data_IF_018565885876
#
_entry.id   IF_018565885876
#
_cell.length_a   1.000
_cell.length_b   1.000
_cell.length_c   1.000
_cell.angle_alpha   90.00
_cell.angle_beta   90.00
_cell.angle_gamma   90.00
#
_symmetry.space_group_name_H-M   'P 1'
#
loop_
_entity.id
_entity.type
_entity.pdbx_description
1 polymer ?
#
# COMPACT_ATOMS: atom_id res chain seq x y z
N UNK A 1 -17.67 -22.13 13.85
CA UNK A 1 -18.18 -22.07 12.57
C UNK A 1 -19.36 -20.46 12.57
N UNK A 2 -18.49 -19.34 12.88
CA UNK A 2 -19.24 -18.38 12.72
C UNK A 2 -20.21 -17.90 11.18
N UNK A 3 -21.17 -17.90 11.48
CA UNK A 3 -21.98 -17.20 10.68
C UNK A 3 -21.40 -16.26 9.90
N UNK A 4 -21.46 -16.47 8.40
CA UNK A 4 -21.40 -15.06 7.53
C UNK A 4 -21.81 -13.51 7.58
N UNK A 5 -21.28 -12.82 8.72
CA UNK A 5 -22.03 -11.78 8.37
C UNK A 5 -22.01 -10.66 7.44
N UNK A 6 -23.76 -10.34 7.07
CA UNK A 6 -23.75 -10.12 5.60
C UNK A 6 -22.61 -8.98 5.42
N UNK A 7 -22.38 -8.85 4.98
CA UNK A 7 -20.96 -8.42 4.21
C UNK A 7 -21.11 -6.99 3.99
N UNK A 8 -22.58 -6.53 3.76
CA UNK A 8 -23.34 -5.24 3.37
C UNK A 8 -22.71 -3.81 4.47
N UNK A 9 -22.91 -4.82 6.00
CA UNK A 9 -22.17 -3.40 7.52
C UNK A 9 -21.33 -2.95 6.56
N UNK A 10 -20.12 -3.85 6.63
CA UNK A 10 -18.74 -3.30 6.84
C UNK A 10 -18.72 -2.86 5.33
N UNK A 11 -19.16 -2.95 4.69
CA UNK A 11 -18.95 -2.25 3.35
C UNK A 11 -19.32 -0.74 2.62
N UNK A 12 -20.75 -0.72 3.34
CA UNK A 12 -21.64 0.43 3.51
C UNK A 12 -20.62 1.69 5.01
N UNK A 13 -20.20 1.09 6.12
CA UNK A 13 -19.71 1.67 7.14
C UNK A 13 -18.61 2.11 6.81
N UNK A 14 -17.51 1.49 6.01
CA UNK A 14 -15.92 1.61 4.95
C UNK A 14 -16.51 2.63 3.89
N UNK A 15 -17.63 2.58 3.31
CA UNK A 15 -18.09 4.12 2.25
C UNK A 15 -18.24 5.44 3.29
N UNK A 16 -19.20 5.32 4.06
CA UNK A 16 -19.82 6.09 4.49
C UNK A 16 -18.41 6.90 5.61
N UNK A 17 -17.46 6.29 6.46
CA UNK A 17 -16.08 6.17 6.88
C UNK A 17 -15.25 7.39 5.84
N UNK A 18 -15.42 6.94 4.49
CA UNK A 18 -14.50 7.29 3.44
C UNK A 18 -15.11 8.62 2.98
N UNK A 19 -16.49 8.98 2.49
CA UNK A 19 -16.77 10.23 2.66
C UNK A 19 -16.70 10.97 3.63
N UNK A 20 -16.91 10.66 4.78
CA UNK A 20 -16.58 11.52 5.83
C UNK A 20 -15.16 12.04 6.03
N UNK A 21 -14.20 11.48 5.78
CA UNK A 21 -12.88 12.10 5.28
C UNK A 21 -12.65 12.82 4.51
N UNK A 22 -13.37 12.43 2.92
CA UNK A 22 -13.49 13.34 2.32
C UNK A 22 -13.89 14.91 2.53
N UNK A 23 -15.13 14.54 3.26
CA UNK A 23 -16.10 15.79 3.84
C UNK A 23 -14.93 16.72 4.75
N UNK A 24 -14.54 16.20 5.48
CA UNK A 24 -13.91 16.87 6.38
C UNK A 24 -12.42 17.08 5.63
N UNK A 25 -11.76 16.79 5.01
CA UNK A 25 -10.43 17.21 4.09
C UNK A 25 -10.97 18.49 3.55
N UNK A 26 -12.03 18.77 2.72
CA UNK A 26 -12.53 19.42 1.33
C UNK A 26 -13.25 20.79 2.46
N UNK A 27 -13.96 20.15 3.82
CA UNK A 27 -14.62 21.07 4.44
C UNK A 27 -14.11 21.85 5.28
N UNK A 28 -13.46 21.36 6.35
CA UNK A 28 -12.49 22.05 6.84
C UNK A 28 -10.92 22.42 6.57
N UNK A 29 -10.16 21.33 6.16
CA UNK A 29 -8.73 21.43 5.48
C UNK A 29 -8.22 22.16 4.78
N UNK A 30 -9.47 22.47 3.55
CA UNK A 30 -8.97 22.82 1.90
C UNK A 30 -8.83 24.51 2.43
N UNK A 31 -8.40 25.16 1.83
CA UNK A 31 -8.38 26.46 1.39
C UNK A 31 -9.69 26.97 0.85
N UNK A 32 -9.91 27.83 1.45
CA UNK A 32 -11.42 28.97 0.95
C UNK A 32 -11.25 28.73 -0.55
N UNK A 33 -12.36 28.62 -1.07
CA UNK A 33 -12.84 28.43 -3.00
C UNK A 33 -13.91 27.51 -2.83
N UNK A 34 -14.34 27.41 -4.19
CA UNK A 34 -15.34 26.60 -4.97
C UNK A 34 -14.83 25.09 -4.53
N UNK A 35 -16.00 24.55 -4.71
CA UNK A 35 -15.75 22.99 -4.16
C UNK A 35 -14.77 22.10 -5.29
N UNK A 36 -15.12 22.54 -6.32
CA UNK A 36 -14.01 22.14 -7.31
C UNK A 36 -12.48 22.35 -7.35
N UNK A 37 -12.04 23.65 -6.73
CA UNK A 37 -10.68 24.27 -6.13
C UNK A 37 -10.43 23.73 -4.98
N UNK A 38 -11.42 22.93 -3.90
CA UNK A 38 -10.70 22.51 -2.39
C UNK A 38 -10.49 20.91 -2.77
N UNK A 39 -11.47 20.07 -3.80
CA UNK A 39 -11.11 18.83 -4.16
C UNK A 39 -9.93 19.22 -5.14
N UNK A 40 -9.61 19.57 -5.73
CA UNK A 40 -8.34 19.70 -6.62
C UNK A 40 -7.31 19.92 -5.39
N UNK A 41 -7.14 20.65 -4.51
CA UNK A 41 -6.07 20.79 -3.57
C UNK A 41 -5.42 19.04 -3.11
N UNK A 42 -6.24 18.23 -3.49
CA UNK A 42 -6.43 16.74 -2.62
C UNK A 42 -4.75 15.90 -3.69
N UNK A 43 -4.66 16.94 -4.72
CA UNK A 43 -3.33 16.82 -5.44
C UNK A 43 -2.45 17.51 -4.97
N UNK A 44 -1.16 16.84 -4.29
CA UNK A 44 0.05 17.57 -3.86
C UNK A 44 1.10 16.38 -4.12
N UNK A 45 2.29 17.15 -4.22
CA UNK A 45 3.30 16.35 -3.63
C UNK A 45 3.71 14.86 -4.88
N UNK A 46 3.64 14.34 -4.16
CA UNK A 46 3.96 12.78 -5.13
C UNK A 46 2.75 12.60 -6.15
N UNK A 47 1.64 13.17 -5.86
CA UNK A 47 0.75 12.96 -7.05
C UNK A 47 0.97 13.32 -8.30
N UNK A 48 1.90 14.38 -8.17
CA UNK A 48 2.55 15.07 -9.39
C UNK A 48 3.16 14.06 -10.14
N UNK A 49 3.81 13.18 -9.60
CA UNK A 49 5.04 12.06 -10.43
C UNK A 49 4.05 10.55 -10.84
N UNK A 50 3.16 10.80 -10.05
CA UNK A 50 1.95 9.73 -10.70
C UNK A 50 0.95 10.44 -11.34
N UNK A 51 0.58 11.35 -12.08
CA UNK A 51 0.36 12.42 -12.85
C UNK A 51 1.07 12.37 -13.97
N UNK A 52 2.35 12.26 -13.48
CA UNK A 52 3.63 11.97 -14.96
C UNK A 52 3.68 10.38 -15.10
N UNK A 53 3.35 10.10 -14.70
CA UNK A 53 3.81 8.04 -15.24
C UNK A 53 2.39 7.88 -15.79
N UNK A 54 1.34 8.34 -15.52
CA UNK A 54 0.13 8.42 -15.87
C UNK A 54 0.00 9.15 -17.65
N UNK A 55 0.45 10.52 -17.59
CA UNK A 55 0.66 10.93 -18.78
C UNK A 55 1.70 10.67 -19.82
N UNK A 56 2.93 9.78 -19.03
CA UNK A 56 4.06 10.22 -20.04
C UNK A 56 4.42 8.72 -20.14
N UNK A 57 4.17 8.05 -19.14
CA UNK A 57 4.96 6.56 -18.67
C UNK A 57 6.28 7.05 -17.98
N UNK A 58 6.93 5.69 -18.17
CA UNK A 58 7.92 5.28 -16.65
C UNK A 58 9.13 5.84 -17.97
N UNK A 59 10.09 7.61 -16.82
CA UNK A 59 10.74 8.19 -17.46
C UNK A 59 11.82 7.85 -16.67
N UNK A 60 13.29 8.19 -16.52
CA UNK A 60 14.90 7.91 -15.71
C UNK A 60 15.89 7.84 -16.87
N UNK A 61 16.50 8.99 -16.75
CA UNK A 61 18.35 8.98 -17.22
C UNK A 61 19.06 7.30 -16.53
N UNK A 62 19.78 6.96 -17.25
CA UNK A 62 20.55 5.86 -17.48
C UNK A 62 22.33 5.51 -17.44
N UNK A 63 22.22 5.47 -16.02
CA UNK A 63 22.36 5.37 -14.70
C UNK A 63 21.69 6.37 -14.17
N UNK A 64 20.87 6.08 -13.18
CA UNK A 64 20.74 7.92 -12.17
C UNK A 64 21.88 7.49 -11.88
N UNK A 65 22.41 9.37 -11.29
CA UNK A 65 23.90 8.98 -10.96
C UNK A 65 24.13 10.20 -10.00
N UNK A 66 22.92 11.07 -9.76
CA UNK A 66 23.14 12.34 -9.18
C UNK A 66 21.49 12.97 -8.92
N UNK A 67 21.60 13.89 -7.90
CA UNK A 67 20.35 14.27 -7.27
C UNK A 67 19.21 14.79 -8.45
N UNK A 68 19.84 15.82 -9.65
CA UNK A 68 19.33 15.90 -11.20
C UNK A 68 18.27 15.04 -11.58
N UNK A 69 18.77 13.61 -10.98
CA UNK A 69 17.08 12.39 -11.77
C UNK A 69 16.28 12.60 -10.89
N UNK A 70 15.89 13.10 -9.85
CA UNK A 70 14.39 13.61 -9.61
C UNK A 70 13.83 14.41 -10.22
N UNK A 71 14.50 15.43 -11.18
CA UNK A 71 13.87 16.45 -12.02
C UNK A 71 13.04 15.43 -13.27
N UNK A 72 13.37 14.35 -13.59
CA UNK A 72 13.44 13.58 -14.59
C UNK A 72 12.73 12.17 -14.63
N UNK A 73 13.49 11.18 -13.22
CA UNK A 73 12.78 9.86 -13.07
C UNK A 73 11.76 9.79 -12.00
N UNK A 74 10.89 8.90 -12.84
CA UNK A 74 9.52 8.94 -12.30
C UNK A 74 9.74 7.40 -11.43
N UNK A 75 10.58 6.69 -11.75
CA UNK A 75 10.91 5.13 -11.21
C UNK A 75 11.39 4.80 -10.20
N UNK A 76 11.02 6.10 -9.03
CA UNK A 76 10.84 5.82 -8.01
C UNK A 76 9.37 5.56 -7.47
N UNK A 77 8.59 5.18 -7.86
CA UNK A 77 7.05 5.10 -7.67
C UNK A 77 6.36 3.62 -8.06
N UNK A 78 5.91 2.78 -7.89
CA UNK A 78 5.51 1.37 -7.92
C UNK A 78 3.92 1.58 -9.04
N UNK A 79 4.08 0.57 -9.91
CA UNK A 79 3.36 0.35 -11.31
C UNK A 79 1.83 0.17 -10.47
N UNK A 80 1.28 -0.33 -9.71
CA UNK A 80 -0.39 -0.63 -9.91
C UNK A 80 -0.91 0.39 -9.29
N UNK A 81 -0.98 1.57 -8.56
CA UNK A 81 -1.37 3.06 -8.75
C UNK A 81 -1.70 3.31 -9.87
N UNK A 82 -0.12 3.86 -10.54
CA UNK A 82 -1.04 4.79 -11.89
C UNK A 82 -1.23 4.13 -12.64
N UNK A 83 -1.04 2.50 -12.81
CA UNK A 83 -2.28 1.88 -13.82
C UNK A 83 -3.14 1.59 -13.32
N UNK A 84 -3.87 1.54 -12.61
CA UNK A 84 -5.31 2.00 -12.40
C UNK A 84 -6.07 3.25 -12.58
N UNK A 85 -4.99 4.06 -12.08
CA UNK A 85 -5.64 5.66 -12.63
C UNK A 85 -5.41 5.39 -14.05
N UNK A 86 -4.40 4.89 -15.18
CA UNK A 86 -4.48 5.42 -16.56
C UNK A 86 -6.03 4.30 -17.01
N UNK A 87 -5.91 3.16 -16.38
CA UNK A 87 -7.28 2.33 -16.95
C UNK A 87 -8.36 3.26 -16.50
N UNK A 88 -8.97 4.26 -15.54
CA UNK A 88 -9.40 5.63 -15.21
C UNK A 88 -9.88 6.49 -16.56
N UNK A 89 -8.50 7.05 -16.48
CA UNK A 89 -7.65 8.07 -18.02
C UNK A 89 -8.71 7.58 -18.98
N UNK A 90 -8.00 6.59 -19.71
CA UNK A 90 -8.09 6.53 -21.29
C UNK A 90 -9.59 5.51 -21.48
N UNK A 91 -9.46 4.67 -19.96
CA UNK A 91 -10.87 3.72 -20.78
C UNK A 91 -12.40 4.75 -20.62
N UNK A 92 -12.35 5.32 -19.00
CA UNK A 92 -12.91 6.09 -18.49
C UNK A 92 -13.35 7.34 -18.93
N UNK A 93 -12.34 8.24 -19.84
CA UNK A 93 -11.82 9.48 -19.95
C UNK A 93 -11.93 10.66 -18.95
N UNK A 94 -11.93 10.04 -17.62
CA UNK A 94 -11.52 11.24 -16.78
C UNK A 94 -10.34 11.72 -16.99
N UNK A 95 -10.07 13.44 -16.24
CA UNK A 95 -9.07 13.97 -15.83
C UNK A 95 -8.30 13.45 -15.25
N UNK A 96 -6.51 13.22 -15.29
CA UNK A 96 -5.98 12.65 -15.34
C UNK A 96 -5.89 12.80 -13.15
N UNK A 97 -5.87 13.84 -13.00
CA UNK A 97 -5.89 14.25 -11.28
C UNK A 97 -6.88 13.50 -10.65
N UNK A 98 -8.68 13.61 -11.48
CA UNK A 98 -9.84 12.63 -11.06
C UNK A 98 -9.45 11.16 -11.17
N UNK A 99 -9.03 10.80 -12.14
CA UNK A 99 -8.45 9.36 -11.91
C UNK A 99 -7.49 8.81 -10.91
N UNK A 100 -6.81 9.57 -10.69
CA UNK A 100 -5.69 9.38 -9.31
C UNK A 100 -6.70 9.68 -7.69
N UNK A 101 -7.35 10.47 -8.17
CA UNK A 101 -8.38 10.28 -6.43
C UNK A 101 -8.92 9.53 -6.61
N UNK A 102 -10.02 9.42 -7.80
CA UNK A 102 -11.00 8.17 -7.65
C UNK A 102 -10.29 7.21 -7.23
N UNK A 103 -9.09 6.61 -7.87
CA UNK A 103 -8.23 5.19 -7.39
C UNK A 103 -8.01 5.43 -6.40
N UNK A 104 -7.51 6.39 -5.49
CA UNK A 104 -7.61 6.00 -3.98
C UNK A 104 -8.38 6.12 -2.70
N UNK A 105 -9.68 7.29 -3.50
CA UNK A 105 -10.70 7.21 -2.46
C UNK A 105 -11.54 5.47 -2.94
N UNK A 106 -11.84 5.03 -3.80
CA UNK A 106 -12.18 3.90 -3.84
C UNK A 106 -11.79 3.02 -3.20
N UNK A 107 -10.33 3.07 -3.15
CA UNK A 107 -9.22 2.09 -2.60
C UNK A 107 -9.46 2.60 -0.93
N UNK A 108 -9.39 3.78 -0.53
CA UNK A 108 -10.02 3.47 0.84
C UNK A 108 -10.90 2.93 1.63
N UNK A 109 -12.25 2.92 0.20
CA UNK A 109 -13.57 2.77 1.04
C UNK A 109 -12.96 1.34 0.92
N UNK A 110 -12.16 0.33 0.09
CA UNK A 110 -12.02 -0.82 -0.01
C UNK A 110 -10.84 -1.00 1.19
N UNK A 111 -9.99 -0.21 1.51
CA UNK A 111 -9.50 -0.40 3.11
C UNK A 111 -10.44 -0.25 4.62
N UNK A 112 -11.41 0.59 4.05
CA UNK A 112 -12.09 0.74 5.72
C UNK A 112 -12.88 -0.50 5.22
N UNK A 113 -13.41 -0.96 4.22
CA UNK A 113 -14.72 -2.44 4.12
C UNK A 113 -13.72 -3.31 4.49
N UNK A 114 -12.36 -3.55 4.79
CA UNK A 114 -11.59 -4.90 5.36
C UNK A 114 -11.24 -4.62 6.60
N UNK A 115 -11.12 -3.64 6.91
CA UNK A 115 -10.75 -3.21 8.42
C UNK A 115 -12.23 -3.50 9.55
N UNK A 116 -13.21 -3.55 8.56
CA UNK A 116 -14.91 -3.70 9.59
C UNK A 116 -14.66 -5.26 9.09
N UNK A 117 -14.48 -5.86 8.04
CA UNK A 117 -14.13 -6.97 7.54
C UNK A 117 -13.45 -8.08 8.60
N UNK A 118 -12.22 -7.48 8.81
CA UNK A 118 -11.49 -7.99 9.98
C UNK A 118 -11.78 -7.91 11.28
N UNK A 119 -12.59 -6.45 11.75
CA UNK A 119 -12.88 -6.66 13.23
C UNK A 119 -13.99 -7.63 13.33
N UNK A 120 -14.90 -7.91 12.64
CA UNK A 120 -15.66 -8.70 12.45
C UNK A 120 -15.44 -10.53 12.80
N UNK A 121 -14.55 -10.55 11.91
CA UNK A 121 -13.52 -11.97 11.82
C UNK A 121 -13.13 -12.61 13.17
N UNK A 122 -12.64 -11.19 13.63
CA UNK A 122 -11.93 -11.16 14.92
C UNK A 122 -12.53 -10.94 16.27
N UNK A 123 -13.80 -11.05 15.89
CA UNK A 123 -14.89 -10.69 17.10
C UNK A 123 -14.34 -9.26 17.71
N UNK A 124 -13.64 -8.25 17.24
CA UNK A 124 -13.52 -7.00 18.14
C UNK A 124 -14.56 -6.82 18.60
N UNK A 125 -14.61 -6.12 19.83
CA UNK A 125 -15.61 -5.34 20.50
C UNK A 125 -16.13 -3.94 19.46
N UNK A 126 -17.11 -3.27 19.95
CA UNK A 126 -17.54 -2.34 19.24
C UNK A 126 -16.82 -1.00 19.70
N UNK A 127 -16.19 -1.14 20.77
CA UNK A 127 -15.32 -0.11 21.86
C UNK A 127 -13.80 -0.20 20.60
N UNK A 128 -13.27 -0.97 20.34
CA UNK A 128 -12.06 -1.29 19.81
C UNK A 128 -12.29 -1.03 18.33
N UNK A 129 -13.41 -1.29 17.69
CA UNK A 129 -13.21 -1.32 16.79
C UNK A 129 -13.48 0.42 16.68
N UNK A 130 -14.11 1.35 17.19
CA UNK A 130 -14.49 2.54 16.90
C UNK A 130 -12.91 3.77 17.11
N UNK A 131 -12.31 2.90 18.59
CA UNK A 131 -10.78 3.34 19.11
C UNK A 131 -9.73 2.76 17.86
N UNK A 132 -9.92 2.05 17.28
CA UNK A 132 -8.88 1.31 16.13
C UNK A 132 -9.28 2.56 14.80
N UNK A 133 -10.54 2.82 14.47
CA UNK A 133 -10.93 3.45 13.57
C UNK A 133 -10.57 5.10 13.81
N UNK A 134 -10.68 5.23 15.17
CA UNK A 134 -10.46 6.94 15.49
C UNK A 134 -8.80 7.23 15.09
N UNK A 135 -8.25 6.24 15.78
CA UNK A 135 -6.24 6.32 16.02
C UNK A 135 -5.89 6.32 14.49
N UNK A 136 -6.64 6.03 13.76
CA UNK A 136 -6.09 5.73 12.10
C UNK A 136 -6.88 6.88 11.13
N UNK A 137 -7.71 7.80 11.72
CA UNK A 137 -7.97 9.11 11.65
C UNK A 137 -8.01 9.90 11.84
N UNK A 138 -7.42 10.18 13.16
CA UNK A 138 -6.48 11.18 13.98
C UNK A 138 -5.39 11.16 14.03
N UNK A 139 -4.49 10.02 12.75
CA UNK A 139 -3.53 10.49 12.57
C UNK A 139 -2.74 11.36 11.11
N UNK A 140 -1.88 12.34 11.45
CA UNK A 140 -1.72 13.15 10.46
C UNK A 140 -1.80 12.40 8.96
N UNK A 141 -0.99 11.27 9.05
CA UNK A 141 -1.24 10.59 7.97
C UNK A 141 -2.12 10.32 7.20
N UNK A 142 -3.54 10.20 7.77
CA UNK A 142 -4.98 9.71 7.18
C UNK A 142 -5.31 10.69 5.80
N UNK A 143 -4.70 11.85 5.88
CA UNK A 143 -5.11 12.97 5.02
C UNK A 143 -4.48 11.13 3.50
N UNK A 144 -3.45 10.60 3.54
CA UNK A 144 -3.26 10.17 2.16
C UNK A 144 -3.72 8.67 2.53
N UNK A 145 -4.80 8.47 2.97
CA UNK A 145 -5.82 7.76 2.18
C UNK A 145 -6.75 8.37 1.17
N UNK A 146 -6.69 9.79 1.32
CA UNK A 146 -7.93 9.98 0.30
C UNK A 146 -7.41 11.24 -0.74
N UNK A 147 -5.99 11.34 -0.50
CA UNK A 147 -5.43 12.00 -1.50
C UNK A 147 -4.83 11.33 -2.87
N UNK A 148 -4.68 11.87 -4.07
CA UNK A 148 -3.65 11.15 -4.55
C UNK A 148 -2.39 10.84 -4.50
N UNK A 149 -2.94 9.65 -3.89
CA UNK A 149 -1.56 9.12 -3.05
C UNK A 149 -1.57 7.29 -3.03
N UNK A 150 -0.64 6.67 -3.03
CA UNK A 150 -0.84 5.34 -3.35
C UNK A 150 -1.16 4.27 -1.52
N UNK A 151 -0.81 5.23 -1.06
CA UNK A 151 -1.27 5.03 0.55
C UNK A 151 -2.69 3.86 0.70
N UNK A 152 -3.82 4.26 0.37
CA UNK A 152 -5.12 3.84 0.41
C UNK A 152 -4.36 2.75 -0.21
N UNK A 153 -4.54 2.50 -1.50
CA UNK A 153 -4.30 1.15 -2.25
C UNK A 153 -3.79 -0.12 -2.06
N UNK A 154 -2.15 0.55 -1.15
CA UNK A 154 -1.28 -0.35 -0.69
C UNK A 154 -1.92 -0.99 0.52
N UNK A 155 -3.00 0.13 1.10
CA UNK A 155 -3.24 -0.62 2.73
C UNK A 155 -4.75 -1.39 2.82
N UNK A 156 -5.29 -0.95 1.92
CA UNK A 156 -6.23 -1.92 1.03
C UNK A 156 -5.98 -3.29 0.32
N UNK A 157 -4.84 -3.23 -0.29
CA UNK A 157 -4.47 -4.28 -0.78
C UNK A 157 -3.51 -5.36 0.50
N UNK A 158 -2.90 -5.06 1.78
CA UNK A 158 -2.33 -5.20 2.83
C UNK A 158 -3.97 -5.89 3.83
N UNK A 159 -4.17 -5.31 3.72
CA UNK A 159 -5.43 -5.58 5.14
C UNK A 159 -6.47 -6.70 3.97
N UNK A 160 -6.66 -6.94 3.04
CA UNK A 160 -7.03 -7.56 2.08
C UNK A 160 -6.34 -9.35 1.58
N UNK A 161 -5.20 -8.93 1.59
CA UNK A 161 -3.91 -9.95 1.77
C UNK A 161 -4.05 -10.75 3.47
N UNK A 162 -4.07 -10.20 4.09
CA UNK A 162 -3.83 -10.77 5.91
C UNK A 162 -5.67 -11.26 5.74
N UNK A 163 -6.46 -10.59 5.72
CA UNK A 163 -8.27 -11.34 5.78
C UNK A 163 -8.19 -12.16 4.83
N UNK A 164 -7.83 -12.45 3.43
CA UNK A 164 -8.37 -13.94 2.66
C UNK A 164 -6.72 -14.69 2.87
N UNK A 165 -5.97 -14.59 3.16
CA UNK A 165 -4.61 -15.72 3.33
C UNK A 165 -4.90 -16.47 4.69
N UNK A 166 -5.96 -15.68 5.80
CA UNK A 166 -6.93 -16.08 6.39
C UNK A 166 -7.36 -17.15 6.75
N UNK A 167 -7.95 -17.91 5.47
CA UNK A 167 -9.24 -17.96 5.21
C UNK A 167 -8.66 -19.29 4.49
N UNK A 168 -9.26 -20.60 4.63
CA UNK A 168 -8.88 -21.88 3.97
C UNK A 168 -9.51 -22.43 2.69
N UNK A 169 -10.31 -21.90 2.23
CA UNK A 169 -11.39 -22.27 1.00
C UNK A 169 -10.15 -21.60 0.01
N UNK A 170 -10.59 -22.09 -1.04
CA UNK A 170 -9.85 -21.74 -2.59
C UNK A 170 -9.70 -20.86 -3.16
N UNK A 171 -10.98 -20.65 -3.22
CA UNK A 171 -11.58 -18.40 -3.59
C UNK A 171 -10.77 -17.75 -3.03
N UNK A 172 -10.32 -18.24 -1.72
CA UNK A 172 -10.00 -16.88 -1.40
C UNK A 172 -8.48 -16.93 -1.01
N UNK A 173 -7.84 -17.98 -1.21
CA UNK A 173 -6.69 -17.68 -1.47
C UNK A 173 -5.79 -17.39 -2.98
N UNK A 174 -7.14 -17.03 -4.41
CA UNK A 174 -6.82 -16.49 -5.16
C UNK A 174 -7.50 -15.02 -4.62
N UNK A 175 -8.10 -14.67 -4.27
CA UNK A 175 -8.50 -13.48 -3.91
C UNK A 175 -7.26 -12.93 -2.77
N UNK A 176 -6.47 -13.94 -2.04
CA UNK A 176 -5.60 -13.42 -1.33
C UNK A 176 -3.97 -13.18 -2.67
N UNK A 177 -4.07 -13.87 -3.27
CA UNK A 177 -2.99 -13.83 -4.58
C UNK A 177 -3.20 -12.64 -4.79
N UNK A 178 -4.24 -12.33 -5.55
CA UNK A 178 -4.44 -10.78 -6.48
C UNK A 178 -3.94 -9.75 -5.50
N UNK A 179 -4.60 -9.87 -4.20
CA UNK A 179 -4.26 -8.63 -2.84
C UNK A 179 -2.98 -8.26 -2.79
N UNK A 180 -2.13 -9.86 -2.63
CA UNK A 180 -0.80 -9.81 -2.51
C UNK A 180 0.49 -8.82 -3.61
N UNK A 181 -0.38 -9.54 -4.82
CA UNK A 181 0.12 -8.84 -6.01
C UNK A 181 0.06 -7.31 -5.90
N UNK A 182 -1.20 -6.91 -5.88
CA UNK A 182 -1.46 -5.61 -5.78
C UNK A 182 -0.64 -4.53 -4.76
N UNK A 183 -0.51 -5.46 -3.71
CA UNK A 183 0.59 -4.82 -2.73
C UNK A 183 1.57 -4.57 -2.56
N UNK A 184 2.32 -5.64 -3.74
CA UNK A 184 4.02 -5.70 -3.68
C UNK A 184 4.03 -4.61 -5.26
N UNK A 185 2.98 -4.88 -5.97
CA UNK A 185 2.85 -3.92 -7.32
C UNK A 185 2.74 -2.22 -6.95
N UNK A 186 2.38 -1.87 -5.54
CA UNK A 186 2.22 -0.56 -5.25
C UNK A 186 3.39 0.09 -4.42
N UNK A 187 3.85 -0.81 -3.42
CA UNK A 187 4.93 -0.32 -3.10
C UNK A 187 6.08 -1.51 -2.29
N UNK A 188 7.34 -0.99 -2.51
CA UNK A 188 8.40 -2.24 -2.06
C UNK A 188 7.89 -2.75 -0.75
N UNK A 189 7.55 -2.09 0.19
CA UNK A 189 7.43 -2.90 1.79
C UNK A 189 6.23 -4.01 1.44
N UNK A 190 5.31 -3.59 0.40
CA UNK A 190 4.51 -4.97 0.28
C UNK A 190 5.40 -6.33 0.01
N UNK A 191 6.68 -6.46 -0.56
CA UNK A 191 7.67 -7.78 -0.35
C UNK A 191 7.74 -8.33 1.25
N UNK A 192 8.25 -7.81 1.96
CA UNK A 192 8.37 -8.01 3.72
C UNK A 192 6.99 -8.49 4.20
N UNK A 193 5.67 -7.75 3.89
CA UNK A 193 4.42 -8.14 4.39
C UNK A 193 4.30 -9.46 3.41
N UNK A 194 4.77 -9.88 2.22
CA UNK A 194 3.84 -11.01 1.61
C UNK A 194 4.14 -12.04 2.74
N UNK A 195 5.27 -11.96 3.37
CA UNK A 195 5.47 -13.56 4.14
C UNK A 195 4.39 -13.49 5.47
N UNK A 196 3.57 -12.36 5.66
CA UNK A 196 2.58 -12.66 6.96
C UNK A 196 2.27 -14.00 6.73
N UNK A 197 1.39 -14.97 5.61
CA UNK A 197 0.86 -16.71 5.51
C UNK A 197 1.81 -16.97 6.23
N UNK A 198 3.29 -16.71 6.22
CA UNK A 198 4.67 -18.14 6.51
C UNK A 198 4.70 -18.13 7.72
N UNK A 199 4.71 -16.46 8.44
CA UNK A 199 4.58 -16.33 9.65
C UNK A 199 3.42 -16.54 10.82
N UNK A 200 2.00 -16.66 10.09
CA UNK A 200 0.97 -17.31 10.79
C UNK A 200 0.81 -18.53 10.99
N UNK A 201 1.50 -19.30 9.70
CA UNK A 201 1.61 -20.72 9.70
C UNK A 201 2.70 -20.98 11.11
N UNK A 202 3.78 -20.72 10.92
CA UNK A 202 4.91 -20.74 12.17
C UNK A 202 4.25 -20.49 13.72
N UNK A 203 3.66 -19.94 13.87
CA UNK A 203 3.26 -19.32 15.21
C UNK A 203 1.45 -20.21 15.38
N UNK A 204 0.65 -20.86 14.07
CA UNK A 204 -0.39 -21.85 14.85
C UNK A 204 0.33 -23.00 14.48
N UNK A 205 1.28 -23.47 13.99
CA UNK A 205 1.91 -25.21 14.08
C UNK A 205 2.91 -25.16 15.18
N UNK A 206 3.51 -23.87 15.70
CA UNK A 206 4.66 -24.48 16.58
C UNK A 206 5.78 -24.91 15.60
N UNK A 207 6.88 -24.43 16.48
CA UNK A 207 8.01 -24.93 15.85
C UNK A 207 8.87 -26.61 15.50
N UNK A 208 7.43 -27.32 16.07
CA UNK A 208 7.23 -28.54 15.91
C UNK A 208 7.18 -28.99 13.89
N UNK A 209 6.76 -28.19 13.58
CA UNK A 209 6.50 -28.26 11.79
C UNK A 209 7.90 -28.28 11.33
N UNK A 210 8.89 -27.44 11.89
CA UNK A 210 10.18 -27.43 11.25
C UNK A 210 11.36 -28.07 11.51
N UNK A 211 11.08 -29.32 12.82
CA UNK A 211 11.31 -30.30 12.60
C UNK A 211 11.60 -31.45 12.02
N UNK A 212 10.43 -31.40 11.32
CA UNK A 212 10.37 -33.05 10.27
C UNK A 212 10.23 -32.07 8.38
N UNK A 213 11.19 -32.38 8.12
CA UNK A 213 11.71 -32.12 6.21
C UNK A 213 10.05 -32.77 5.70
N UNK A 214 9.93 -33.65 5.70
CA UNK A 214 9.33 -33.99 4.49
C UNK A 214 7.69 -33.76 5.04
N UNK A 215 7.23 -33.29 6.10
CA UNK A 215 5.44 -33.11 6.41
C UNK A 215 5.88 -30.91 6.08
N UNK A 216 7.51 -30.42 5.68
CA UNK A 216 6.70 -28.80 5.76
C UNK A 216 6.43 -28.39 5.05
N UNK A 217 6.75 -29.13 3.87
CA UNK A 217 6.04 -28.71 2.16
C UNK A 217 4.33 -29.16 2.31
N UNK A 218 3.76 -29.99 3.37
CA UNK A 218 2.73 -30.26 3.28
C UNK A 218 2.10 -28.95 4.03
N UNK A 219 2.64 -28.60 5.38
CA UNK A 219 2.51 -27.36 5.91
C UNK A 219 2.60 -26.18 5.95
N UNK A 220 3.71 -25.68 5.01
CA UNK A 220 3.94 -24.30 4.46
C UNK A 220 3.92 -24.37 2.88
N UNK A 221 3.80 -25.31 1.97
CA UNK A 221 3.23 -24.95 0.74
C UNK A 221 2.52 -24.16 0.18
N UNK A 222 1.47 -24.21 1.08
CA UNK A 222 0.46 -22.95 0.17
C UNK A 222 0.93 -21.18 1.19
N UNK A 223 1.52 -21.45 1.88
CA UNK A 223 1.95 -20.44 2.59
C UNK A 223 2.79 -19.46 1.58
N UNK A 224 4.11 -20.57 1.55
CA UNK A 224 4.76 -20.46 0.30
C UNK A 224 4.16 -20.06 -0.77
N UNK A 225 3.76 -20.43 -1.21
CA UNK A 225 2.98 -20.15 -3.11
C UNK A 225 2.27 -19.07 -3.08
N UNK A 226 2.05 -18.26 -1.75
CA UNK A 226 1.23 -17.02 -1.24
C UNK A 226 2.27 -16.20 -1.79
N UNK A 227 3.36 -16.31 -0.93
CA UNK A 227 4.64 -15.48 -0.50
C UNK A 227 4.75 -15.41 -2.14
N UNK A 228 5.54 -16.29 -2.83
CA UNK A 228 5.84 -16.38 -4.06
C UNK A 228 5.17 -15.52 -4.99
N UNK A 229 3.66 -15.30 -5.03
CA UNK A 229 2.11 -14.58 -6.01
C UNK A 229 2.35 -13.86 -5.64
N UNK A 230 2.38 -12.99 -3.89
CA UNK A 230 2.03 -11.60 -3.88
C UNK A 230 3.49 -10.85 -4.21
N UNK A 231 4.55 -11.44 -4.38
CA UNK A 231 5.89 -10.57 -4.56
C UNK A 231 5.90 -10.56 -6.07
N UNK A 232 5.12 -11.67 -6.69
CA UNK A 232 4.96 -11.06 -8.15
C UNK A 232 5.22 -9.75 -9.06
N UNK A 233 3.94 -8.76 -7.87
CA UNK A 233 4.00 -7.44 -8.59
C UNK A 233 5.25 -6.52 -8.14
N UNK A 234 5.99 -6.96 -7.31
CA UNK A 234 7.64 -6.06 -7.61
C UNK A 234 8.15 -6.53 -8.56
N UNK A 235 8.85 -7.97 -8.76
CA UNK A 235 9.24 -8.48 -9.66
C UNK A 235 8.77 -8.46 -10.82
N UNK A 236 7.55 -8.28 -11.05
CA UNK A 236 7.44 -7.78 -12.57
C UNK A 236 7.81 -6.31 -12.58
N UNK A 237 7.76 -5.26 -12.13
CA UNK A 237 8.18 -3.66 -11.95
C UNK A 237 9.98 -4.01 -12.12
N UNK A 238 10.49 -5.02 -11.45
CA UNK A 238 12.07 -5.14 -11.46
C UNK A 238 12.21 -5.82 -12.87
N UNK A 239 11.77 -6.67 -13.45
CA UNK A 239 11.86 -7.54 -14.76
C UNK A 239 11.21 -5.76 -15.63
N UNK A 240 10.45 -4.87 -15.36
CA UNK A 240 10.41 -4.20 -16.53
C UNK A 240 11.46 -3.02 -16.87
N UNK A 241 11.72 -2.74 -15.66
CA UNK A 241 13.30 -1.69 -15.27
C UNK A 241 14.87 -2.29 -16.26
N UNK A 242 14.53 -3.66 -15.88
CA UNK A 242 15.76 -4.89 -16.45
C UNK A 242 15.39 -4.67 -18.38
N UNK A 243 14.38 -5.11 -18.82
CA UNK A 243 13.92 -4.76 -19.81
C UNK A 243 13.93 -3.27 -20.35
N UNK A 244 13.28 -2.61 -20.05
CA UNK A 244 13.77 -1.22 -20.61
C UNK A 244 14.81 -0.12 -20.67
N UNK A 245 15.43 -0.52 -19.33
CA UNK A 245 16.73 0.33 -19.29
C UNK A 245 18.05 -0.96 -19.21
N UNK A 246 18.10 -1.78 -19.34
CA UNK A 246 19.39 -2.91 -18.65
C UNK A 246 19.46 -2.52 -17.55
N UNK A 247 18.73 -2.21 -16.20
CA UNK A 247 19.07 -2.01 -15.26
C UNK A 247 18.13 -2.46 -14.07
N UNK A 248 17.81 -3.92 -13.10
CA UNK A 248 16.79 -4.06 -12.31
C UNK A 248 16.45 -3.66 -10.94
N UNK A 249 17.77 -2.75 -11.00
CA UNK A 249 17.53 -2.49 -9.19
C UNK A 249 17.20 -0.83 -9.80
N UNK A 250 16.85 -0.09 -10.85
CA UNK A 250 16.63 1.09 -11.11
C UNK A 250 15.78 1.88 -10.37
N UNK A 251 14.97 1.64 -9.41
CA UNK A 251 14.55 2.01 -8.28
C UNK A 251 15.35 2.31 -7.28
N UNK A 252 15.52 1.50 -6.75
CA UNK A 252 17.00 1.44 -5.66
C UNK A 252 18.20 3.03 -6.40
N UNK A 253 18.52 2.67 -7.19
CA UNK A 253 19.50 3.73 -7.54
C UNK A 253 18.84 5.28 -7.47
N UNK A 254 17.52 5.48 -7.92
CA UNK A 254 16.46 6.56 -8.21
C UNK A 254 16.32 6.68 -6.46
N UNK A 255 16.05 5.99 -5.57
CA UNK A 255 15.97 6.43 -4.60
C UNK A 255 17.08 6.87 -3.91
N UNK A 256 18.32 6.19 -3.77
CA UNK A 256 19.63 6.92 -3.21
C UNK A 256 19.48 7.90 -4.06
N UNK A 257 19.47 8.36 -5.51
CA UNK A 257 20.24 9.93 -5.89
C UNK A 257 19.17 10.60 -5.63
N UNK A 258 17.81 10.35 -5.60
CA UNK A 258 16.58 11.70 -5.37
C UNK A 258 16.70 12.18 -3.78
N UNK A 259 16.37 10.56 -3.02
CA UNK A 259 16.19 11.17 -1.35
C UNK A 259 16.83 10.88 -0.58
N UNK A 260 18.59 10.07 -1.17
CA UNK A 260 19.15 9.93 -0.24
C UNK A 260 19.44 8.69 0.50
N UNK A 261 18.20 8.02 0.09
CA UNK A 261 17.68 6.73 1.12
C UNK A 261 18.60 5.85 0.47
N UNK A 262 19.69 5.37 1.01
CA UNK A 262 20.49 3.99 0.89
C UNK A 262 19.66 2.66 1.31
N UNK A 263 19.62 1.69 1.26
CA UNK A 263 19.10 0.69 1.86
C UNK A 263 20.01 0.17 2.67
N UNK A 264 20.15 -0.13 4.08
CA UNK A 264 20.88 -0.42 5.32
C UNK A 264 19.76 -1.60 6.09
N UNK A 265 20.30 -3.02 5.23
CA UNK A 265 19.12 -4.15 5.43
C UNK A 265 20.00 -4.78 7.17
N UNK A 266 21.13 -4.16 8.06
CA UNK A 266 21.36 -4.62 8.97
C UNK A 266 21.02 -3.46 10.13
N UNK A 267 19.98 -2.10 9.53
CA UNK A 267 19.59 -1.38 10.22
C UNK A 267 19.03 -1.73 11.71
N UNK A 268 18.14 -2.81 11.56
CA UNK A 268 17.12 -2.98 12.70
C UNK A 268 18.39 -3.65 13.83
N UNK A 269 19.57 -4.13 13.68
CA UNK A 269 20.71 -4.85 14.43
C UNK A 269 21.69 -3.50 15.21
N UNK A 270 21.66 -2.78 14.75
CA UNK A 270 22.66 -1.30 14.93
C UNK A 270 22.37 -0.72 15.84
N UNK A 271 22.54 -0.31 17.03
CA UNK A 271 21.85 0.35 18.38
C UNK A 271 21.55 2.06 17.88
N UNK A 272 22.57 2.35 17.08
CA UNK A 272 22.47 3.38 16.00
C UNK A 272 21.07 4.04 15.24
N UNK A 273 20.46 2.82 15.00
CA UNK A 273 19.49 3.17 14.25
C UNK A 273 18.12 3.19 15.18
N UNK A 274 18.48 3.06 16.59
CA UNK A 274 17.30 3.52 17.58
C UNK A 274 17.55 4.46 18.95
N UNK A 275 18.54 5.05 17.97
CA UNK A 275 18.82 6.45 18.60
C UNK A 275 17.46 7.56 18.11
N UNK A 276 16.50 7.62 19.47
CA UNK A 276 15.30 8.31 19.68
C UNK A 276 16.03 9.66 18.57
N UNK A 277 15.48 9.73 17.46
CA UNK A 277 15.78 11.69 16.81
C UNK A 277 15.13 12.12 18.55
N UNK A 278 16.10 12.42 19.11
CA UNK A 278 15.67 13.91 20.22
C UNK A 278 14.93 14.22 19.31
N UNK A 279 14.25 14.72 19.56
CA UNK A 279 12.97 15.89 19.03
C UNK A 279 14.32 17.24 18.92
N UNK A 280 13.89 17.41 17.89
CA UNK A 280 14.48 18.79 17.82
C UNK A 280 14.69 20.47 18.55
N UNK A 281 14.24 19.97 19.90
CA UNK A 281 13.99 20.50 20.85
C UNK A 281 15.57 21.28 21.20
N UNK A 282 16.67 20.61 20.71
CA UNK A 282 17.82 20.90 21.30
C UNK A 282 18.81 21.40 20.13
N UNK A 283 17.59 21.91 18.54
CA UNK A 283 18.02 23.06 17.40
C UNK A 283 17.10 23.97 17.65
N UNK A 284 17.33 24.98 18.09
CA UNK A 284 16.50 26.14 17.31
C UNK A 284 17.13 26.70 16.76
N UNK A 285 16.46 26.40 15.29
CA UNK A 285 16.73 27.69 14.61
C UNK A 285 15.69 27.94 13.97
#
# INVERSE_FOLDING_TARGET
MTRPSSSLKPVLAGLLLTLAQIAVAIGLLAPEGPLSYRYSTLIQHDSYWFENIVERGYQTPVPPISHKVMEVSNVAFFPAYPAIAAVLRYGLHFGTQNALLITAQAAAWGFWSYFFLFCDRWNLSPALQFFGALSIIAHPAAFFLIAGYSESLFLMALIGFIYWSSADACAAKVWAALHGMVMSATRIVGIPCAAFPVVRSLFAGGWRGLREPRSWLRHYGSALSLVFVATLGAVFFFIFCQLRWGHWNIYMLTQSAGWGIAPDYLAVFKPSSYRWIAPALNNPK
#
